data_IF_619754840520
#
_entry.id   IF_619754840520
#
_cell.length_a   1.000
_cell.length_b   1.000
_cell.length_c   1.000
_cell.angle_alpha   90.00
_cell.angle_beta   90.00
_cell.angle_gamma   90.00
#
_symmetry.space_group_name_H-M   'P 1'
#
loop_
_entity.id
_entity.type
_entity.pdbx_description
1 polymer ?
#
# COMPACT_ATOMS: atom_id res chain seq x y z
N UNK A 1 16.56 12.12 -1.48
CA UNK A 1 17.11 11.39 -1.85
C UNK A 1 17.45 12.15 -3.68
N UNK A 2 18.14 11.11 -4.03
CA UNK A 2 18.80 12.10 -5.76
C UNK A 2 17.88 11.69 -6.70
N UNK A 3 17.29 10.38 -7.12
CA UNK A 3 16.10 10.36 -7.82
C UNK A 3 15.67 9.30 -7.40
N UNK A 4 13.91 9.11 -7.98
CA UNK A 4 13.33 7.89 -7.44
C UNK A 4 13.88 6.65 -7.85
N UNK A 5 14.77 6.75 -9.13
CA UNK A 5 15.03 5.10 -9.54
C UNK A 5 16.22 4.75 -8.46
N UNK A 6 17.08 5.52 -7.86
CA UNK A 6 18.49 5.92 -7.25
C UNK A 6 17.36 5.15 -5.26
N UNK A 7 16.48 5.90 -4.76
CA UNK A 7 15.35 5.43 -3.93
C UNK A 7 15.17 3.97 -3.80
N UNK A 8 14.09 3.69 -5.14
CA UNK A 8 13.58 2.74 -5.20
C UNK A 8 14.98 1.34 -5.29
N UNK A 9 16.47 1.74 -5.72
CA UNK A 9 17.26 0.44 -5.96
C UNK A 9 17.71 0.35 -4.37
N UNK A 10 17.48 1.53 -3.35
CA UNK A 10 18.03 1.28 -2.29
C UNK A 10 17.35 0.42 -1.38
N UNK A 11 15.81 0.85 -1.59
CA UNK A 11 14.89 0.10 -1.24
C UNK A 11 15.04 -1.17 -1.30
N UNK A 12 15.50 -1.90 -2.63
CA UNK A 12 15.27 -2.86 -3.45
C UNK A 12 16.32 -3.51 -2.87
N UNK A 13 17.51 -3.35 -2.39
CA UNK A 13 18.71 -3.65 -2.23
C UNK A 13 18.73 -4.25 -0.71
N UNK A 14 17.97 -3.94 0.11
CA UNK A 14 17.97 -4.21 1.69
C UNK A 14 16.05 -5.45 1.51
N UNK A 15 15.91 -5.08 0.89
CA UNK A 15 14.68 -6.23 0.71
C UNK A 15 15.45 -7.53 0.14
N UNK A 16 16.20 -7.84 -0.99
CA UNK A 16 16.99 -8.31 -1.03
C UNK A 16 17.69 -9.44 -0.27
N UNK A 17 17.98 -8.28 0.85
CA UNK A 17 18.32 -9.25 2.04
C UNK A 17 17.90 -9.66 3.19
N UNK A 18 16.55 -9.61 2.51
CA UNK A 18 15.90 -9.86 3.76
C UNK A 18 15.19 -8.88 4.95
N UNK A 19 15.60 -7.61 4.66
CA UNK A 19 15.05 -6.86 5.42
C UNK A 19 14.01 -5.83 4.59
N UNK A 20 12.62 -6.10 5.39
CA UNK A 20 11.55 -5.23 4.90
C UNK A 20 11.73 -4.09 5.05
N UNK A 21 11.20 -3.46 4.06
CA UNK A 21 11.39 -1.67 4.01
C UNK A 21 9.88 -1.08 4.36
N UNK A 22 9.31 -0.51 5.19
CA UNK A 22 7.87 0.31 5.29
C UNK A 22 8.53 1.61 4.30
N UNK A 23 8.09 1.84 3.00
CA UNK A 23 8.19 2.80 1.81
C UNK A 23 7.67 3.82 2.46
N UNK A 24 8.18 4.93 3.06
CA UNK A 24 7.86 6.61 3.73
C UNK A 24 7.58 7.30 2.31
N UNK A 25 7.98 6.97 1.24
CA UNK A 25 7.43 7.63 -0.04
C UNK A 25 6.60 7.19 -0.56
N UNK A 26 5.69 6.56 -0.69
CA UNK A 26 4.18 6.00 -1.40
C UNK A 26 3.02 6.45 0.19
N UNK A 27 1.58 7.00 -0.95
CA UNK A 27 0.82 7.26 -0.39
C UNK A 27 -0.07 6.09 -0.24
N UNK A 28 0.06 5.09 -1.02
CA UNK A 28 -0.36 3.64 -1.26
C UNK A 28 -0.15 2.82 0.11
N UNK A 29 -1.10 1.96 0.44
CA UNK A 29 -1.00 1.19 1.83
C UNK A 29 -0.23 -0.20 1.40
N UNK A 30 -0.30 -0.34 0.28
CA UNK A 30 -0.02 -1.80 0.36
C UNK A 30 1.89 -1.50 -0.19
N UNK A 31 1.98 -0.60 -0.86
CA UNK A 31 3.59 -0.27 -1.29
C UNK A 31 3.90 0.39 0.28
N UNK A 32 3.40 0.95 1.27
CA UNK A 32 4.51 1.39 2.55
C UNK A 32 4.77 -0.08 3.31
N UNK A 33 4.19 -0.02 4.41
CA UNK A 33 4.80 -0.98 5.39
C UNK A 33 3.89 -2.34 5.86
N UNK A 34 2.85 -2.41 4.58
CA UNK A 34 1.45 -3.01 4.82
C UNK A 34 1.53 -3.93 3.22
N UNK A 35 2.33 -4.77 2.94
CA UNK A 35 2.55 -5.22 1.72
C UNK A 35 1.24 -6.01 1.28
N UNK A 36 0.39 -6.70 2.09
CA UNK A 36 -0.85 -7.13 2.01
C UNK A 36 -1.72 -7.20 2.86
N UNK A 37 -2.76 -6.95 2.15
CA UNK A 37 -4.29 -7.00 3.01
C UNK A 37 -4.79 -7.68 3.08
N UNK A 38 -5.37 -8.07 4.39
CA UNK A 38 -5.97 -9.41 4.99
C UNK A 38 -7.32 -9.56 4.55
N UNK A 39 -8.13 -10.64 3.66
CA UNK A 39 -9.35 -10.90 3.82
C UNK A 39 -10.51 -10.27 4.80
N UNK A 40 -9.78 -10.21 6.57
CA UNK A 40 -10.84 -9.35 7.33
C UNK A 40 -10.84 -8.20 7.25
N UNK A 41 -9.79 -7.70 6.61
CA UNK A 41 -9.31 -5.89 6.41
C UNK A 41 -10.59 -5.68 5.33
N UNK A 42 -10.42 -6.47 4.16
CA UNK A 42 -11.58 -5.97 3.49
C UNK A 42 -12.88 -6.57 4.03
N UNK A 43 -13.62 -7.26 4.72
CA UNK A 43 -15.09 -7.71 5.00
C UNK A 43 -15.06 -6.18 5.70
N UNK A 44 -14.02 -5.92 7.05
CA UNK A 44 -14.06 -4.98 7.60
C UNK A 44 -14.27 -3.38 7.24
N UNK A 45 -13.53 -3.13 6.04
CA UNK A 45 -13.80 -2.06 4.95
C UNK A 45 -15.03 -2.10 4.74
N UNK A 46 -16.05 -3.23 3.97
CA UNK A 46 -16.95 -2.79 3.46
C UNK A 46 -18.23 -3.20 4.01
N UNK A 47 -18.02 -3.01 5.81
CA UNK A 47 -18.36 -2.88 6.63
C UNK A 47 -19.12 -1.43 7.27
N UNK A 48 -17.66 -0.59 7.06
CA UNK A 48 -17.32 0.38 7.80
C UNK A 48 -17.65 1.77 7.09
N UNK A 49 -17.44 1.28 5.32
CA UNK A 49 -17.22 2.41 4.42
C UNK A 49 -17.68 1.68 3.52
N UNK A 50 -19.74 1.24 3.41
CA UNK A 50 -20.14 1.15 2.42
C UNK A 50 -20.52 1.56 0.88
N UNK A 51 -19.99 2.67 1.14
CA UNK A 51 -20.50 3.71 0.02
C UNK A 51 -18.43 4.28 -0.49
N UNK A 52 -17.56 3.57 0.15
CA UNK A 52 -16.70 3.72 -0.49
C UNK A 52 -15.95 5.44 -0.10
N UNK A 53 -16.37 5.81 0.64
CA UNK A 53 -16.10 7.59 0.39
C UNK A 53 -14.68 7.62 1.34
N UNK A 54 -14.27 6.76 2.14
CA UNK A 54 -13.66 6.93 3.36
C UNK A 54 -12.21 7.11 2.54
N UNK A 55 -11.44 7.96 2.07
CA UNK A 55 -10.18 8.01 1.65
C UNK A 55 -10.05 7.42 0.87
N UNK A 56 -10.28 7.46 -0.43
CA UNK A 56 -10.45 6.63 -1.98
C UNK A 56 -9.06 7.06 -2.50
N UNK A 57 -8.14 5.94 -3.08
CA UNK A 57 -7.21 6.06 -3.96
C UNK A 57 -5.80 5.57 -3.01
N UNK A 58 -5.83 5.24 -1.65
CA UNK A 58 -4.80 4.71 -0.23
C UNK A 58 -4.59 3.58 -0.90
N UNK A 59 -5.60 2.88 -1.97
CA UNK A 59 -5.12 1.12 -1.86
C UNK A 59 -5.64 0.87 -3.21
N UNK A 60 -4.97 0.02 -3.65
CA UNK A 60 -5.12 -0.25 -5.37
C UNK A 60 -6.13 -1.79 -5.34
N UNK A 61 -6.53 -2.56 -4.12
CA UNK A 61 -7.32 -3.45 -3.76
C UNK A 61 -8.54 -2.61 -3.79
N UNK A 62 -8.96 -1.34 -2.79
CA UNK A 62 -9.85 -1.24 -2.41
C UNK A 62 -10.63 0.01 -3.89
N UNK A 63 -9.72 0.19 -4.93
CA UNK A 63 -10.22 1.10 -5.87
C UNK A 63 -10.99 0.49 -7.03
N UNK A 64 -11.57 -0.76 -6.82
CA UNK A 64 -12.48 -1.49 -8.04
C UNK A 64 -13.57 -1.62 -7.57
N UNK A 65 -14.54 -1.05 -6.63
CA UNK A 65 -15.53 -1.79 -6.19
C UNK A 65 -16.97 -0.68 -6.88
N UNK A 66 -16.35 -0.03 -7.75
CA UNK A 66 -17.47 1.02 -7.97
C UNK A 66 -17.69 1.22 -9.56
N UNK A 67 -18.51 0.28 -10.82
CA UNK A 67 -18.54 0.34 -11.53
C UNK A 67 -19.81 -0.09 -12.10
#
# INVERSE_FOLDING_TARGET
YTTEERLNEIIRYHEEQGVGIANPHTYIIEEGGRKVIDPEQLKFKEIVDPYGLMNPGKSKVLQLQHN
#
